data_IF_205877635895
#
_entry.id   IF_205877635895
#
_cell.length_a   1.000
_cell.length_b   1.000
_cell.length_c   1.000
_cell.angle_alpha   90.00
_cell.angle_beta   90.00
_cell.angle_gamma   90.00
#
_symmetry.space_group_name_H-M   'P 1'
#
loop_
_entity.id
_entity.type
_entity.pdbx_description
1 polymer ?
#
# COMPACT_ATOMS: atom_id res chain seq x y z
N UNK A 1 -12.64 8.50 -3.05
CA UNK A 1 -12.92 7.13 -3.32
C UNK A 1 -14.46 7.29 -4.22
N UNK A 2 -15.02 6.36 -4.80
CA UNK A 2 -16.18 6.50 -5.90
C UNK A 2 -16.84 5.95 -4.75
N UNK A 3 -18.62 6.80 -5.43
CA UNK A 3 -19.43 6.03 -4.10
C UNK A 3 -19.61 4.56 -3.82
N UNK A 4 -19.85 3.96 -5.38
CA UNK A 4 -20.03 2.24 -5.61
C UNK A 4 -18.88 1.71 -4.41
N UNK A 5 -17.78 1.95 -4.65
CA UNK A 5 -16.77 1.42 -3.95
C UNK A 5 -16.80 1.60 -2.08
N UNK A 6 -17.38 2.75 -1.95
CA UNK A 6 -17.78 3.15 -0.45
C UNK A 6 -18.63 2.13 0.22
N UNK A 7 -20.10 1.90 -0.66
CA UNK A 7 -21.07 1.15 -0.52
C UNK A 7 -20.80 -0.23 -0.52
N UNK A 8 -19.57 -0.43 -1.32
CA UNK A 8 -19.09 -1.76 -1.19
C UNK A 8 -18.49 -2.10 0.05
N UNK A 9 -17.78 -1.23 0.24
CA UNK A 9 -16.97 -1.50 1.45
C UNK A 9 -17.45 -1.52 3.03
N UNK A 10 -18.60 -0.29 3.15
CA UNK A 10 -19.31 -0.53 4.09
C UNK A 10 -19.69 -1.39 4.38
N UNK A 11 -20.69 -2.39 2.93
CA UNK A 11 -21.40 -3.31 3.20
C UNK A 11 -20.91 -4.81 4.34
N UNK A 12 -19.37 -4.82 3.37
CA UNK A 12 -18.21 -5.67 3.93
C UNK A 12 -17.52 -5.45 5.21
N UNK A 13 -17.53 -4.44 5.35
CA UNK A 13 -17.17 -3.75 6.74
C UNK A 13 -18.46 -4.26 8.09
N UNK A 14 -19.78 -4.14 7.46
CA UNK A 14 -21.03 -3.79 8.23
C UNK A 14 -21.91 -5.15 8.21
N UNK A 15 -22.76 -5.23 9.37
CA UNK A 15 -23.65 -6.34 9.23
C UNK A 15 -24.62 -5.87 7.61
N UNK A 16 -24.98 -7.31 7.40
CA UNK A 16 -25.50 -6.91 5.94
C UNK A 16 -26.67 -6.55 5.89
N UNK A 17 -27.02 -5.78 7.04
CA UNK A 17 -28.68 -4.99 7.04
C UNK A 17 -28.40 -3.16 7.71
N UNK A 18 -27.42 -2.55 7.18
CA UNK A 18 -27.22 -1.55 7.43
C UNK A 18 -27.38 -0.58 5.96
N UNK A 19 -27.15 -0.87 5.13
CA UNK A 19 -27.74 -0.39 3.59
C UNK A 19 -28.99 -0.86 3.33
N UNK A 20 -29.81 -0.64 2.66
CA UNK A 20 -31.05 -0.69 2.15
C UNK A 20 -31.20 0.30 0.74
N UNK A 21 -31.80 -0.52 -0.09
CA UNK A 21 -32.66 0.52 -1.33
C UNK A 21 -31.36 1.22 -1.77
N UNK A 22 -30.41 0.48 -2.44
CA UNK A 22 -29.39 1.20 -3.04
C UNK A 22 -29.56 1.42 -4.37
N UNK A 23 -29.29 2.92 -4.91
CA UNK A 23 -29.42 3.04 -6.58
C UNK A 23 -28.04 4.27 -6.89
N UNK A 24 -27.47 3.64 -8.04
CA UNK A 24 -26.46 4.66 -8.26
C UNK A 24 -26.47 4.29 -9.66
N UNK A 25 -26.94 5.66 -10.43
CA UNK A 25 -26.98 6.05 -11.61
C UNK A 25 -25.93 6.91 -12.04
N UNK A 26 -24.82 7.28 -11.51
CA UNK A 26 -23.47 8.02 -11.73
C UNK A 26 -22.52 7.57 -10.49
N UNK A 27 -21.53 7.06 -11.45
CA UNK A 27 -20.40 6.70 -10.12
C UNK A 27 -19.42 7.45 -10.24
N UNK A 28 -19.45 8.60 -8.94
CA UNK A 28 -18.48 10.09 -9.06
C UNK A 28 -17.61 9.64 -7.51
N UNK A 29 -16.54 10.39 -7.65
CA UNK A 29 -15.63 10.43 -6.59
C UNK A 29 -15.98 11.19 -5.69
N UNK A 30 -15.66 10.78 -4.73
CA UNK A 30 -15.80 11.42 -3.20
C UNK A 30 -15.15 12.04 -2.11
N UNK A 31 -14.92 12.95 -2.02
CA UNK A 31 -13.78 13.78 -1.59
C UNK A 31 -14.53 14.49 -0.36
N UNK A 32 -15.82 14.46 0.76
CA UNK A 32 -15.69 15.02 1.44
C UNK A 32 -16.68 14.17 2.20
N UNK A 33 -17.49 14.45 3.31
CA UNK A 33 -19.02 13.97 3.85
C UNK A 33 -19.66 15.17 4.77
N UNK A 34 -20.41 15.33 4.63
CA UNK A 34 -21.55 16.48 5.43
C UNK A 34 -23.12 15.94 5.88
N UNK A 35 -23.98 16.69 6.50
CA UNK A 35 -24.96 16.68 6.99
C UNK A 35 -25.48 17.35 6.00
N UNK A 36 -26.47 16.98 5.54
CA UNK A 36 -28.24 17.85 4.65
C UNK A 36 -28.70 18.27 5.63
N UNK A 37 -28.59 19.70 5.89
CA UNK A 37 -29.70 20.56 6.77
C UNK A 37 -31.03 21.05 6.12
N UNK A 38 -32.16 21.14 6.52
CA UNK A 38 -33.27 21.57 5.92
C UNK A 38 -33.31 22.82 5.43
N UNK A 39 -33.08 23.09 4.16
CA UNK A 39 -33.47 24.46 3.63
C UNK A 39 -31.95 24.62 3.14
N UNK A 40 -30.83 23.80 2.97
CA UNK A 40 -29.76 23.79 2.63
C UNK A 40 -29.95 24.54 1.01
N UNK A 41 -29.36 25.53 0.38
CA UNK A 41 -29.34 25.56 -0.85
C UNK A 41 -27.66 25.04 -1.92
N UNK A 42 -26.98 25.13 -1.06
CA UNK A 42 -25.22 25.28 -1.06
C UNK A 42 -24.82 23.76 -0.93
N UNK A 43 -25.27 23.20 -2.52
CA UNK A 43 -24.41 21.40 -2.29
C UNK A 43 -23.50 21.00 -3.06
N UNK A 44 -22.63 20.54 -2.74
CA UNK A 44 -21.18 20.65 -3.58
C UNK A 44 -21.03 19.20 -3.88
N UNK A 45 -20.54 19.48 -5.21
CA UNK A 45 -20.25 18.12 -5.78
C UNK A 45 -19.15 17.20 -5.53
N UNK A 46 -19.25 15.82 -5.71
CA UNK A 46 -18.01 15.50 -4.72
C UNK A 46 -18.41 14.70 -3.50
N UNK A 47 -19.37 15.65 -2.46
CA UNK A 47 -19.37 15.40 -1.18
C UNK A 47 -20.80 14.27 -0.86
N UNK A 48 -20.59 13.40 0.23
CA UNK A 48 -21.25 12.51 -0.05
C UNK A 48 -22.29 13.20 1.54
N UNK A 49 -23.82 13.40 1.61
CA UNK A 49 -24.78 13.81 1.94
C UNK A 49 -25.28 12.73 3.18
N UNK A 50 -25.31 13.16 4.34
CA UNK A 50 -26.08 12.33 5.01
C UNK A 50 -27.46 13.13 5.51
N UNK A 51 -28.70 12.63 5.54
CA UNK A 51 -29.71 13.26 5.87
C UNK A 51 -30.81 12.23 6.62
N UNK A 52 -31.92 12.78 7.20
CA UNK A 52 -33.10 12.16 7.81
C UNK A 52 -34.17 13.07 6.79
N UNK A 53 -34.67 11.32 5.83
CA UNK A 53 -35.86 11.92 5.09
C UNK A 53 -37.05 12.74 5.49
N UNK A 54 -37.58 12.19 6.69
CA UNK A 54 -38.42 13.21 7.01
C UNK A 54 -38.70 14.67 6.81
N UNK A 55 -36.92 15.19 6.77
CA UNK A 55 -37.19 16.98 6.68
C UNK A 55 -36.76 17.56 5.60
N UNK A 56 -36.63 16.32 4.18
CA UNK A 56 -36.33 16.57 3.35
C UNK A 56 -37.92 17.10 2.48
N UNK A 57 -37.77 18.81 1.60
CA UNK A 57 -39.09 19.14 0.87
C UNK A 57 -38.86 18.85 -0.42
N UNK A 58 -40.05 19.31 -1.30
CA UNK A 58 -39.99 19.10 -2.48
C UNK A 58 -38.87 19.79 -3.07
N UNK A 59 -38.55 21.01 -2.67
CA UNK A 59 -37.89 22.35 -2.78
C UNK A 59 -36.36 22.48 -2.46
N UNK A 60 -36.17 21.11 -1.37
CA UNK A 60 -34.99 20.71 -0.93
C UNK A 60 -33.90 20.66 -2.38
N UNK A 61 -32.88 21.06 -2.28
CA UNK A 61 -31.51 21.01 -3.83
C UNK A 61 -31.13 19.96 -3.16
N UNK A 62 -30.88 18.69 -3.88
CA UNK A 62 -30.53 17.39 -3.64
C UNK A 62 -29.44 17.02 -4.27
N UNK A 63 -28.46 16.61 -2.87
CA UNK A 63 -26.73 16.17 -3.65
C UNK A 63 -27.19 14.69 -4.36
N UNK A 64 -25.85 15.16 -5.16
CA UNK A 64 -25.53 14.18 -6.04
C UNK A 64 -25.46 12.20 -5.26
N UNK A 65 -24.95 13.06 -4.10
CA UNK A 65 -24.42 11.39 -3.51
C UNK A 65 -25.41 11.41 -1.89
N UNK A 66 -26.36 11.02 -2.16
CA UNK A 66 -27.25 10.77 -0.52
C UNK A 66 -27.31 9.44 0.42
N UNK A 67 -26.98 9.12 1.62
CA UNK A 67 -27.06 8.35 2.68
C UNK A 67 -28.23 9.28 3.25
N UNK A 68 -29.39 8.27 3.29
CA UNK A 68 -30.89 8.79 3.81
C UNK A 68 -30.86 7.96 4.74
N UNK A 69 -32.10 8.11 6.03
CA UNK A 69 -32.90 7.01 7.38
C UNK A 69 -34.26 7.73 6.72
N UNK A 70 -35.15 7.23 6.69
CA UNK A 70 -36.76 7.48 7.06
C UNK A 70 -37.22 7.25 5.60
N UNK A 71 -38.52 7.71 5.40
CA UNK A 71 -39.46 7.48 4.45
C UNK A 71 -38.62 8.49 3.59
N UNK A 72 -38.45 8.51 2.15
CA UNK A 72 -38.01 9.59 1.26
C UNK A 72 -39.56 10.23 0.37
N UNK A 73 -39.71 11.06 0.27
CA UNK A 73 -41.25 11.55 -0.44
C UNK A 73 -40.95 10.89 -1.84
N UNK A 74 -42.02 10.11 -2.35
CA UNK A 74 -41.70 9.66 -3.89
C UNK A 74 -41.31 10.68 -4.57
N UNK A 75 -41.49 11.82 -5.12
CA UNK A 75 -41.43 12.92 -5.85
C UNK A 75 -39.65 13.11 -5.70
N UNK A 76 -39.30 13.12 -4.48
CA UNK A 76 -37.50 13.16 -4.47
C UNK A 76 -36.78 11.71 -5.19
N UNK A 77 -37.14 10.54 -5.02
CA UNK A 77 -36.81 9.68 -5.24
C UNK A 77 -36.29 9.72 -6.44
N UNK A 78 -37.26 9.79 -7.61
CA UNK A 78 -36.66 9.69 -9.08
C UNK A 78 -35.78 10.93 -9.69
N UNK A 79 -35.74 11.88 -8.30
CA UNK A 79 -34.51 13.17 -8.65
C UNK A 79 -33.32 12.57 -8.15
N UNK A 80 -32.96 11.78 -7.19
CA UNK A 80 -31.67 11.79 -6.66
C UNK A 80 -30.86 10.59 -7.80
N UNK A 81 -29.37 10.52 -7.55
CA UNK A 81 -28.53 10.44 -8.57
C UNK A 81 -27.88 9.04 -7.72
N UNK A 82 -27.85 9.11 -6.65
CA UNK A 82 -26.72 8.34 -6.03
C UNK A 82 -26.80 8.15 -4.66
N UNK A 83 -28.19 6.73 -4.03
CA UNK A 83 -28.53 6.64 -2.76
C UNK A 83 -28.34 5.45 -2.20
N UNK A 84 -28.41 5.87 -0.80
CA UNK A 84 -28.34 4.23 0.23
C UNK A 84 -29.82 4.86 1.06
N UNK A 85 -30.42 4.03 1.30
CA UNK A 85 -31.13 3.76 2.68
C UNK A 85 -30.66 3.15 3.64
N UNK A 86 -30.07 3.89 4.66
CA UNK A 86 -29.28 3.45 5.94
C UNK A 86 -30.56 3.53 7.36
N UNK A 87 -30.13 2.62 8.40
CA UNK A 87 -30.76 2.49 9.46
C UNK A 87 -30.59 3.76 10.63
N UNK A 88 -31.58 3.88 11.17
CA UNK A 88 -31.34 5.33 11.73
C UNK A 88 -30.54 5.10 12.79
N UNK A 89 -30.40 4.08 13.74
CA UNK A 89 -29.91 3.68 14.69
C UNK A 89 -27.98 3.78 14.06
N UNK A 90 -27.87 3.71 12.97
CA UNK A 90 -26.33 3.03 12.77
C UNK A 90 -25.93 4.83 12.10
N UNK A 91 -26.63 6.12 11.91
CA UNK A 91 -26.50 6.98 11.32
C UNK A 91 -25.07 7.53 12.26
N UNK A 92 -25.02 7.89 13.06
CA UNK A 92 -23.89 8.29 13.60
C UNK A 92 -22.75 7.86 13.32
N UNK A 93 -22.67 5.94 13.48
CA UNK A 93 -21.80 5.15 13.33
C UNK A 93 -21.14 5.51 11.90
N UNK A 94 -22.07 5.14 11.11
CA UNK A 94 -21.57 4.95 9.68
C UNK A 94 -21.10 6.86 9.20
N UNK A 95 -21.38 7.94 9.92
CA UNK A 95 -20.85 9.09 9.05
C UNK A 95 -19.44 8.78 9.90
N UNK A 96 -19.02 8.81 10.92
CA UNK A 96 -18.55 8.66 11.55
C UNK A 96 -17.29 7.91 10.69
N UNK A 97 -17.71 7.03 10.63
CA UNK A 97 -16.68 6.04 9.69
C UNK A 97 -16.51 6.17 8.25
N UNK A 98 -17.31 7.03 7.47
CA UNK A 98 -17.41 7.22 6.07
C UNK A 98 -16.51 8.92 6.29
N UNK A 99 -16.36 9.87 6.77
CA UNK A 99 -15.88 10.18 7.59
C UNK A 99 -13.78 9.73 8.06
N UNK A 100 -14.13 9.11 8.07
CA UNK A 100 -12.46 8.64 8.55
C UNK A 100 -11.90 7.87 7.34
N UNK A 101 -12.81 7.35 6.83
CA UNK A 101 -12.70 6.51 5.77
C UNK A 101 -12.27 7.41 4.50
N UNK A 102 -12.36 8.47 4.34
CA UNK A 102 -11.98 9.64 3.21
C UNK A 102 -11.35 10.03 3.49
N UNK A 103 -11.34 11.04 4.85
CA UNK A 103 -9.57 11.02 5.64
C UNK A 103 -8.67 10.49 5.34
N UNK A 104 -8.76 9.47 5.53
CA UNK A 104 -7.55 8.38 5.13
C UNK A 104 -6.91 8.63 3.75
N UNK A 105 -8.04 8.19 2.97
CA UNK A 105 -8.00 7.95 1.40
C UNK A 105 -7.03 9.43 1.48
N UNK A 106 -7.44 10.98 1.70
CA UNK A 106 -7.00 11.99 1.27
C UNK A 106 -5.30 12.46 1.86
N UNK A 107 -5.47 11.63 3.32
CA UNK A 107 -3.83 11.20 3.89
C UNK A 107 -3.20 10.64 2.76
N UNK A 108 -3.36 9.18 2.47
CA UNK A 108 -2.39 8.61 1.44
C UNK A 108 -2.37 9.25 0.14
N UNK A 109 -3.00 9.77 -0.38
CA UNK A 109 -2.80 10.76 -1.39
C UNK A 109 -1.88 11.64 -1.48
N UNK A 110 -1.82 12.32 -0.02
CA UNK A 110 -0.84 13.39 0.39
C UNK A 110 0.59 13.01 0.84
N UNK A 111 0.61 11.43 0.95
CA UNK A 111 1.73 10.94 1.31
C UNK A 111 2.60 10.49 0.02
N UNK A 112 1.73 9.67 -1.29
CA UNK A 112 2.51 9.82 -2.24
C UNK A 112 2.94 10.96 -3.29
N UNK A 113 1.72 11.69 -2.83
CA UNK A 113 2.57 13.14 -3.35
C UNK A 113 4.10 13.77 -3.47
N UNK A 114 3.93 13.92 -1.70
CA UNK A 114 5.29 14.27 -1.25
C UNK A 114 6.32 13.35 -1.10
N UNK A 115 6.40 11.94 -1.23
CA UNK A 115 7.48 10.97 -1.50
C UNK A 115 7.70 11.32 -3.11
N UNK A 116 6.58 11.18 -4.25
CA UNK A 116 7.36 11.37 -5.34
C UNK A 116 7.80 12.56 -5.50
N UNK A 117 7.21 13.96 -4.88
CA UNK A 117 7.84 15.15 -5.09
C UNK A 117 9.58 15.31 -4.26
N UNK A 118 9.90 14.65 -3.51
CA UNK A 118 11.01 13.99 -2.67
C UNK A 118 11.87 12.79 -3.56
N UNK A 119 11.38 12.42 -3.81
CA UNK A 119 12.20 11.62 -4.97
C UNK A 119 12.74 12.30 -5.71
N UNK A 120 11.91 12.84 -6.88
CA UNK A 120 12.06 13.45 -7.92
C UNK A 120 12.82 14.88 -7.96
N UNK A 121 13.16 15.27 -6.68
CA UNK A 121 13.93 16.29 -6.15
C UNK A 121 15.61 15.39 -5.47
N UNK A 122 15.82 14.49 -6.10
CA UNK A 122 17.26 13.46 -5.47
C UNK A 122 17.00 13.91 -3.80
N UNK A 123 16.12 14.09 -3.21
CA UNK A 123 16.31 13.58 -1.84
C UNK A 123 16.87 11.97 -1.03
N UNK A 124 17.37 12.24 -0.14
CA UNK A 124 18.05 10.94 0.51
C UNK A 124 17.06 10.03 0.81
N UNK A 125 17.29 8.81 0.67
CA UNK A 125 16.31 7.49 0.58
C UNK A 125 15.71 7.24 2.53
N UNK A 126 17.49 7.83 3.15
CA UNK A 126 16.71 7.66 4.82
C UNK A 126 15.90 8.79 4.81
N UNK A 127 15.57 9.97 4.56
CA UNK A 127 14.68 11.33 4.43
C UNK A 127 13.59 10.70 4.13
N UNK A 128 13.41 10.10 2.86
CA UNK A 128 11.91 9.79 2.19
C UNK A 128 11.51 8.53 2.93
N UNK A 129 12.29 7.25 4.11
CA UNK A 129 11.93 6.32 4.55
C UNK A 129 10.81 7.10 6.03
N UNK A 130 11.76 7.98 6.52
CA UNK A 130 11.23 8.69 7.70
C UNK A 130 10.38 9.51 7.73
N UNK A 131 9.79 10.11 6.69
CA UNK A 131 8.83 10.73 6.36
C UNK A 131 7.55 9.87 6.22
N UNK A 132 7.78 9.13 5.58
CA UNK A 132 6.64 7.48 5.32
C UNK A 132 6.44 7.16 6.67
N UNK A 133 7.52 6.89 7.53
CA UNK A 133 6.94 6.28 8.84
C UNK A 133 6.23 7.62 9.83
N UNK A 134 6.50 8.49 9.28
CA UNK A 134 5.79 9.67 10.65
C UNK A 134 4.30 9.81 10.09
N UNK A 135 4.20 9.40 9.07
CA UNK A 135 2.21 9.69 8.26
C UNK A 135 2.18 8.04 8.78
N UNK A 136 2.68 6.98 8.44
CA UNK A 136 2.07 5.55 8.72
C UNK A 136 2.35 5.01 9.86
N UNK A 137 2.92 5.20 10.59
CA UNK A 137 3.22 4.64 11.86
C UNK A 137 4.35 3.23 11.88
N UNK A 138 4.45 2.74 10.07
CA UNK A 138 5.03 1.74 9.70
C UNK A 138 6.73 1.87 9.41
N UNK A 139 7.45 1.07 9.42
CA UNK A 139 8.93 0.93 9.89
C UNK A 139 9.45 0.85 8.06
N UNK A 140 10.26 1.67 7.21
CA UNK A 140 10.95 1.28 6.08
C UNK A 140 12.36 0.86 6.14
N UNK A 141 13.03 -0.39 5.41
CA UNK A 141 14.26 -0.24 5.85
C UNK A 141 14.37 -0.96 3.64
N UNK A 142 15.43 -0.54 2.95
CA UNK A 142 16.12 -1.24 2.11
C UNK A 142 17.36 -1.84 2.13
N UNK A 143 17.59 -3.30 1.86
CA UNK A 143 18.76 -3.80 2.30
C UNK A 143 18.89 -4.47 0.38
N UNK A 144 20.69 -4.52 0.54
CA UNK A 144 21.19 -5.19 -1.05
C UNK A 144 20.76 -6.54 -1.18
N UNK A 145 21.95 -7.19 -2.00
CA UNK A 145 21.56 -8.51 -1.57
C UNK A 145 22.02 -9.82 -1.13
N UNK A 146 23.04 -9.02 -0.29
CA UNK A 146 23.74 -9.13 0.48
C UNK A 146 23.55 -9.12 2.50
N UNK A 147 22.22 -8.52 2.43
CA UNK A 147 21.42 -8.06 2.84
C UNK A 147 21.94 -6.84 3.93
N UNK A 148 22.99 -6.16 3.35
CA UNK A 148 23.72 -4.46 3.91
C UNK A 148 22.54 -3.94 3.98
N UNK A 149 22.53 -3.00 4.92
CA UNK A 149 21.06 -1.86 4.76
C UNK A 149 21.87 -0.94 3.51
N UNK A 150 20.97 -0.16 3.00
CA UNK A 150 20.97 0.53 1.84
C UNK A 150 20.44 1.62 2.39
N UNK A 151 19.10 1.85 3.11
CA UNK A 151 18.69 2.81 3.65
C UNK A 151 17.81 2.02 4.64
N UNK A 152 17.19 3.16 5.96
CA UNK A 152 16.16 2.46 6.74
C UNK A 152 15.63 4.15 7.13
N UNK A 153 14.73 3.89 7.92
CA UNK A 153 13.93 4.65 8.89
C UNK A 153 14.52 4.99 9.89
N UNK A 154 14.96 6.14 10.12
CA UNK A 154 15.48 7.20 11.25
C UNK A 154 14.61 6.44 12.64
N UNK A 155 15.35 5.72 13.53
CA UNK A 155 15.01 5.60 15.22
C UNK A 155 14.21 4.13 14.62
N UNK A 156 14.52 3.64 13.91
CA UNK A 156 13.98 1.88 13.48
C UNK A 156 14.08 1.51 14.56
N UNK A 157 13.18 0.93 15.24
CA UNK A 157 12.74 0.22 16.41
C UNK A 157 12.33 -1.26 16.07
N UNK A 158 12.48 -2.33 16.43
CA UNK A 158 11.70 -3.38 16.32
C UNK A 158 11.70 -4.43 17.78
N UNK A 159 11.03 -4.81 17.88
CA UNK A 159 10.68 -5.42 19.56
C UNK A 159 11.20 -6.76 19.20
N UNK A 160 12.29 -6.85 18.60
CA UNK A 160 13.08 -8.57 18.49
C UNK A 160 14.27 -7.88 18.55
N UNK A 161 15.49 -8.48 19.70
CA UNK A 161 16.74 -8.07 19.87
C UNK A 161 17.60 -8.50 19.01
N UNK A 162 18.04 -9.68 18.39
CA UNK A 162 18.26 -10.11 17.16
C UNK A 162 18.62 -8.97 15.85
N UNK A 163 17.08 -9.07 15.44
CA UNK A 163 17.32 -7.73 14.67
C UNK A 163 17.74 -6.79 15.02
N UNK A 164 17.50 -5.99 15.85
CA UNK A 164 17.94 -4.68 15.95
C UNK A 164 19.59 -4.56 16.29
N UNK A 165 19.72 -5.80 16.54
CA UNK A 165 21.63 -5.82 16.83
C UNK A 165 22.01 -5.62 14.98
N UNK A 166 21.37 -6.63 14.01
CA UNK A 166 21.89 -6.85 12.92
C UNK A 166 21.63 -5.38 12.44
N UNK A 167 20.43 -4.78 12.69
CA UNK A 167 20.26 -2.80 12.01
C UNK A 167 21.52 -2.27 12.48
N UNK A 168 21.91 -2.27 13.71
CA UNK A 168 23.30 -1.50 14.42
C UNK A 168 24.59 -1.95 13.91
N UNK A 169 24.49 -2.97 13.68
CA UNK A 169 25.64 -3.29 12.78
C UNK A 169 25.67 -3.27 11.07
N UNK A 170 24.34 -2.63 10.25
CA UNK A 170 24.24 -2.47 9.14
C UNK A 170 24.13 -3.39 7.96
N UNK A 171 23.50 -4.67 8.64
CA UNK A 171 22.77 -5.75 8.07
C UNK A 171 21.21 -5.86 8.72
N UNK A 172 20.62 -6.55 7.58
CA UNK A 172 19.63 -7.19 7.79
C UNK A 172 19.49 -8.56 8.57
N UNK A 173 18.81 -8.92 9.72
CA UNK A 173 18.58 -10.38 10.23
C UNK A 173 19.52 -11.52 9.68
N UNK A 174 20.29 -12.32 9.71
CA UNK A 174 19.83 -13.38 9.01
C UNK A 174 18.60 -14.54 8.73
N UNK A 175 18.51 -14.09 10.03
CA UNK A 175 16.85 -15.00 9.98
C UNK A 175 15.66 -14.42 9.31
N UNK A 176 15.54 -13.36 8.81
CA UNK A 176 14.90 -12.52 7.60
C UNK A 176 15.48 -12.97 6.48
N UNK A 177 16.54 -13.12 6.04
CA UNK A 177 17.16 -13.54 4.75
C UNK A 177 16.71 -14.46 4.90
N UNK A 178 17.22 -15.85 5.63
CA UNK A 178 16.64 -16.81 5.38
C UNK A 178 15.17 -17.00 5.33
N UNK A 179 14.44 -16.62 6.20
CA UNK A 179 13.16 -16.75 5.69
C UNK A 179 12.48 -16.16 4.18
N UNK A 180 13.18 -15.15 3.93
CA UNK A 180 12.39 -14.53 2.42
C UNK A 180 13.28 -15.35 1.19
N UNK A 181 14.40 -16.23 1.32
CA UNK A 181 15.00 -17.09 0.60
C UNK A 181 13.72 -17.99 0.39
N UNK A 182 13.60 -18.95 2.24
CA UNK A 182 12.95 -20.35 1.56
C UNK A 182 11.46 -19.83 1.14
N UNK A 183 10.45 -18.91 1.59
CA UNK A 183 9.56 -18.44 0.89
C UNK A 183 9.65 -18.15 -0.63
N UNK A 184 10.82 -17.38 -1.15
CA UNK A 184 11.27 -17.50 -2.45
C UNK A 184 11.10 -19.35 -3.16
N UNK A 185 12.03 -20.22 -2.75
CA UNK A 185 12.22 -21.52 -2.65
C UNK A 185 10.96 -22.15 -3.43
N UNK A 186 10.18 -21.97 -1.89
CA UNK A 186 8.74 -22.74 -2.08
C UNK A 186 7.77 -21.72 -2.84
N UNK A 187 7.93 -20.77 -3.56
CA UNK A 187 7.23 -20.10 -4.97
C UNK A 187 6.08 -19.95 -4.25
N UNK A 188 6.07 -19.21 -2.86
CA UNK A 188 4.68 -19.04 -2.24
C UNK A 188 4.60 -17.43 -3.01
N UNK A 189 5.25 -17.00 -3.45
CA UNK A 189 5.11 -15.55 -4.26
C UNK A 189 5.47 -15.30 -5.39
N UNK A 190 4.84 -14.49 -6.35
CA UNK A 190 5.37 -14.08 -7.70
C UNK A 190 7.02 -13.64 -7.67
N UNK A 191 7.56 -14.28 -8.74
CA UNK A 191 8.83 -13.75 -9.16
C UNK A 191 8.68 -12.35 -9.74
N UNK A 192 7.10 -11.95 -10.17
CA UNK A 192 7.04 -10.64 -10.46
C UNK A 192 7.41 -9.60 -9.50
N UNK A 193 8.07 -8.23 -10.13
CA UNK A 193 8.10 -6.84 -9.13
C UNK A 193 7.06 -6.58 -8.13
N UNK A 194 5.82 -7.22 -8.51
CA UNK A 194 4.63 -7.05 -7.34
C UNK A 194 4.72 -6.72 -6.34
N UNK A 195 4.72 -6.00 -5.46
CA UNK A 195 4.83 -6.38 -3.66
C UNK A 195 3.96 -7.24 -3.55
N UNK A 196 4.54 -7.92 -2.67
CA UNK A 196 4.14 -9.61 -1.78
C UNK A 196 4.04 -9.17 -0.36
N UNK A 197 3.24 -9.64 0.31
CA UNK A 197 3.24 -9.59 1.92
C UNK A 197 2.97 -10.93 2.56
N UNK A 198 4.49 -10.92 3.55
CA UNK A 198 4.53 -11.43 4.20
C UNK A 198 4.09 -11.39 5.73
N UNK A 199 4.02 -12.73 6.70
CA UNK A 199 3.41 -12.55 7.74
C UNK A 199 5.39 -13.27 8.97
N UNK A 200 5.78 -12.50 9.53
CA UNK A 200 7.21 -13.28 9.87
C UNK A 200 7.03 -13.88 11.46
N UNK A 201 6.90 -14.86 11.57
CA UNK A 201 6.68 -15.40 12.73
C UNK A 201 7.63 -15.09 13.68
N UNK A 202 9.01 -14.63 13.62
CA UNK A 202 9.93 -14.67 14.26
C UNK A 202 9.67 -13.27 15.21
N UNK A 203 9.09 -12.04 14.43
CA UNK A 203 9.38 -11.13 14.52
C UNK A 203 7.79 -10.51 14.80
N UNK A 204 6.98 -11.23 15.01
CA UNK A 204 5.47 -10.81 14.89
C UNK A 204 5.17 -9.76 14.46
N UNK A 205 5.72 -9.96 13.01
CA UNK A 205 5.40 -8.30 11.80
C UNK A 205 4.80 -9.00 11.11
N UNK A 206 4.10 -8.30 10.18
CA UNK A 206 3.64 -8.27 8.50
C UNK A 206 4.39 -7.57 7.83
N UNK A 207 5.37 -8.12 6.73
CA UNK A 207 6.24 -7.12 6.47
C UNK A 207 5.56 -7.37 4.53
N UNK A 208 5.19 -5.97 3.67
CA UNK A 208 5.30 -5.99 2.64
C UNK A 208 6.30 -5.87 2.17
N UNK A 209 7.13 -6.32 1.30
CA UNK A 209 8.10 -6.37 0.27
C UNK A 209 8.29 -6.21 -1.14
N UNK A 210 9.01 -5.65 -1.88
CA UNK A 210 9.18 -5.70 -3.40
C UNK A 210 10.78 -5.72 -3.87
N UNK A 211 11.22 -6.46 -4.68
CA UNK A 211 12.61 -6.94 -5.22
C UNK A 211 13.05 -5.60 -6.15
N UNK A 212 14.46 -5.81 -5.76
CA UNK A 212 15.26 -4.52 -6.60
C UNK A 212 15.58 -5.15 -7.71
N UNK A 213 15.68 -5.04 -8.65
CA UNK A 213 15.81 -5.53 -10.14
C UNK A 213 16.58 -4.68 -10.84
N UNK A 214 17.72 -5.12 -11.45
CA UNK A 214 18.30 -4.20 -12.79
C UNK A 214 19.12 -5.35 -13.60
N UNK A 215 18.64 -5.25 -14.57
CA UNK A 215 19.08 -6.12 -15.76
C UNK A 215 19.17 -7.66 -15.60
N UNK A 216 17.91 -7.66 -15.14
CA UNK A 216 17.43 -8.85 -14.48
C UNK A 216 18.27 -9.53 -13.54
N UNK A 217 19.13 -8.95 -12.96
CA UNK A 217 19.87 -9.40 -11.51
C UNK A 217 18.83 -9.05 -10.26
N UNK A 218 18.29 -9.39 -9.01
CA UNK A 218 18.57 -9.07 -8.08
C UNK A 218 19.09 -8.32 -7.13
N UNK A 219 19.00 -7.00 -6.89
CA UNK A 219 19.97 -6.46 -6.13
C UNK A 219 19.65 -6.30 -4.91
N UNK A 220 18.76 -6.50 -4.10
CA UNK A 220 17.90 -6.00 -2.90
C UNK A 220 16.23 -6.77 -2.90
N UNK A 221 16.19 -5.54 -1.66
CA UNK A 221 14.87 -5.77 -1.15
C UNK A 221 14.21 -4.52 -0.50
N UNK A 222 13.29 -3.39 -1.12
CA UNK A 222 12.45 -2.45 -0.14
C UNK A 222 11.59 -3.27 0.80
N UNK A 223 11.65 -2.80 1.99
CA UNK A 223 10.94 -3.74 3.24
C UNK A 223 9.73 -2.52 3.90
N UNK A 224 9.00 -2.89 4.04
CA UNK A 224 7.78 -2.49 5.20
C UNK A 224 7.34 -3.55 5.94
N UNK A 225 7.65 -2.56 7.17
CA UNK A 225 7.60 -3.72 8.87
C UNK A 225 6.66 -3.02 9.00
N UNK A 226 5.12 -3.97 9.49
CA UNK A 226 3.74 -3.24 10.07
C UNK A 226 3.67 -4.60 11.06
N UNK A 227 3.24 -3.96 12.08
CA UNK A 227 2.11 -4.75 13.39
C UNK A 227 0.81 -4.93 12.95
N UNK A 228 0.44 -4.36 11.87
CA UNK A 228 -1.02 -4.86 11.66
C UNK A 228 -1.39 -5.20 10.39
N UNK A 229 -0.08 -5.32 9.45
CA UNK A 229 -0.24 -6.15 7.98
C UNK A 229 -1.31 -5.38 7.18
N UNK A 230 -1.96 -4.37 7.83
CA UNK A 230 -3.00 -3.56 6.89
C UNK A 230 -2.13 -2.75 6.39
N UNK A 231 -1.61 -2.43 5.14
CA UNK A 231 -0.70 -1.31 4.03
C UNK A 231 -1.67 -0.82 3.41
N UNK A 232 -1.31 0.36 3.40
CA UNK A 232 -2.40 1.74 2.81
C UNK A 232 -1.77 1.29 1.16
N UNK A 233 -3.15 1.92 0.70
CA UNK A 233 -3.19 1.87 -1.71
C UNK A 233 -1.83 3.31 -1.16
N UNK A 234 -1.58 3.97 -0.70
CA UNK A 234 -0.27 5.03 -0.73
C UNK A 234 1.20 3.86 -0.50
N UNK A 235 1.19 3.06 0.57
CA UNK A 235 2.08 2.24 0.37
C UNK A 235 2.28 1.46 -0.37
N UNK A 236 1.56 0.57 -1.11
CA UNK A 236 1.75 -0.41 -2.05
C UNK A 236 2.18 0.14 -3.34
N UNK A 237 1.61 1.44 -3.53
CA UNK A 237 1.92 2.07 -4.57
C UNK A 237 3.40 3.11 -5.01
N UNK A 238 3.77 3.61 -3.23
CA UNK A 238 4.59 4.24 -3.49
C UNK A 238 6.41 2.72 -3.60
N UNK A 239 6.02 1.70 -2.61
CA UNK A 239 7.26 0.77 -2.56
C UNK A 239 7.78 0.63 -3.82
N UNK A 240 7.09 0.43 -5.24
CA UNK A 240 8.17 0.45 -6.47
C UNK A 240 8.78 1.44 -6.82
N UNK A 241 8.35 2.48 -6.30
CA UNK A 241 9.17 3.48 -6.75
C UNK A 241 10.49 4.15 -5.74
N UNK A 242 10.05 3.42 -4.74
CA UNK A 242 11.66 3.17 -3.52
C UNK A 242 12.74 2.34 -4.12
N UNK A 243 11.68 1.24 -4.43
CA UNK A 243 12.76 0.11 -5.57
C UNK A 243 13.34 0.78 -6.66
N UNK A 244 12.74 1.48 -7.65
CA UNK A 244 13.90 2.74 -8.43
C UNK A 244 14.48 3.23 -7.56
N UNK A 245 14.44 4.20 -6.76
CA UNK A 245 15.60 4.96 -6.50
C UNK A 245 16.17 4.43 -5.83
N UNK A 246 16.42 3.38 -4.75
CA UNK A 246 17.05 2.19 -4.32
C UNK A 246 17.95 1.73 -5.22
N UNK A 247 17.87 1.22 -6.36
CA UNK A 247 18.07 0.59 -7.46
C UNK A 247 19.78 1.59 -7.99
N UNK A 248 19.16 2.79 -8.19
CA UNK A 248 20.10 4.10 -8.56
C UNK A 248 21.16 4.12 -7.17
N UNK A 249 21.06 4.17 -6.30
CA UNK A 249 21.64 4.09 -4.93
C UNK A 249 22.67 3.19 -4.89
N UNK A 250 22.08 2.18 -5.01
CA UNK A 250 22.96 0.20 -4.86
C UNK A 250 24.03 0.40 -6.18
N UNK A 251 23.83 1.12 -7.03
CA UNK A 251 24.50 0.80 -8.59
C UNK A 251 25.40 1.94 -8.48
N UNK A 252 25.32 3.26 -7.88
CA UNK A 252 25.95 4.52 -7.97
C UNK A 252 27.16 3.86 -6.71
N UNK A 253 26.47 3.12 -5.31
CA UNK A 253 27.73 2.94 -4.13
C UNK A 253 28.80 2.42 -4.64
N UNK A 254 28.42 1.42 -5.72
CA UNK A 254 29.59 0.06 -5.95
C UNK A 254 30.14 0.45 -6.87
N UNK A 255 30.52 1.49 -7.17
CA UNK A 255 31.62 2.00 -8.17
C UNK A 255 31.80 1.71 -9.30
N UNK A 256 30.62 1.12 -9.88
CA UNK A 256 31.29 -0.19 -11.48
C UNK A 256 31.58 -1.24 -10.93
N UNK A 257 32.23 -1.51 -9.78
CA UNK A 257 32.17 -3.07 -9.61
C UNK A 257 30.80 -4.28 -9.72
N UNK A 258 30.51 -3.98 -10.99
CA UNK A 258 29.42 -5.04 -11.45
C UNK A 258 30.06 -6.24 -11.27
N UNK A 259 31.31 -6.42 -11.77
CA UNK A 259 31.95 -7.86 -11.67
C UNK A 259 32.15 -8.75 -10.72
N UNK A 260 32.03 -8.35 -9.42
CA UNK A 260 32.18 -8.68 -8.05
C UNK A 260 30.64 -8.59 -7.70
N UNK A 261 29.46 -7.85 -8.01
CA UNK A 261 28.36 -8.29 -7.79
C UNK A 261 27.84 -9.15 -8.60
N UNK A 262 27.56 -9.41 -9.79
CA UNK A 262 27.66 -10.57 -10.53
C UNK A 262 28.08 -11.81 -9.74
N UNK A 263 29.20 -11.74 -9.32
CA UNK A 263 30.03 -13.02 -8.72
C UNK A 263 29.45 -13.44 -7.69
N UNK A 264 29.22 -12.65 -7.12
CA UNK A 264 28.44 -12.82 -5.41
C UNK A 264 26.92 -13.59 -6.12
N UNK A 265 26.29 -12.98 -6.83
CA UNK A 265 24.85 -13.57 -7.30
C UNK A 265 24.98 -14.93 -8.25
N UNK A 266 26.21 -15.07 -9.12
CA UNK A 266 26.63 -16.60 -9.77
C UNK A 266 26.46 -17.63 -8.63
N UNK A 267 27.38 -16.64 -7.52
CA UNK A 267 27.40 -18.27 -6.47
C UNK A 267 26.48 -18.46 -5.63
N UNK A 268 25.25 -17.32 -5.58
CA UNK A 268 24.02 -17.75 -4.81
C UNK A 268 23.54 -19.40 -5.75
N UNK A 269 23.18 -18.13 -7.13
CA UNK A 269 22.90 -19.08 -8.38
C UNK A 269 23.41 -20.44 -8.41
N UNK A 270 24.87 -20.93 -8.10
CA UNK A 270 25.60 -22.20 -8.15
C UNK A 270 24.72 -22.92 -6.94
N UNK A 271 24.72 -22.28 -5.95
CA UNK A 271 24.62 -22.79 -4.11
C UNK A 271 23.09 -23.52 -4.60
N UNK A 272 22.26 -22.73 -5.00
CA UNK A 272 20.80 -22.93 -5.13
C UNK A 272 20.80 -24.41 -5.93
N UNK A 273 21.14 -24.29 -7.41
CA UNK A 273 21.49 -25.31 -7.76
C UNK A 273 21.82 -26.97 -7.82
N UNK A 274 23.03 -26.55 -6.48
CA UNK A 274 24.20 -27.67 -5.95
C UNK A 274 23.02 -28.35 -4.53
N UNK A 275 22.55 -27.29 -3.91
CA UNK A 275 21.19 -27.39 -2.99
C UNK A 275 19.85 -28.20 -3.69
N UNK A 276 20.05 -28.95 -5.06
CA UNK A 276 18.72 -29.32 -5.84
C UNK A 276 17.45 -28.62 -5.64
N UNK A 277 17.17 -27.31 -5.67
CA UNK A 277 16.04 -26.28 -6.13
C UNK A 277 15.62 -26.83 -7.55
N UNK A 278 14.67 -27.43 -7.27
CA UNK A 278 13.94 -27.62 -8.51
C UNK A 278 13.35 -26.76 -9.68
N UNK A 279 13.09 -25.42 -9.15
CA UNK A 279 12.57 -24.50 -10.05
C UNK A 279 13.60 -23.13 -9.82
N UNK A 280 14.81 -24.00 -10.14
CA UNK A 280 15.73 -22.58 -10.90
C UNK A 280 15.20 -21.92 -12.16
N UNK A 281 14.92 -20.58 -12.51
CA UNK A 281 14.04 -20.07 -13.35
C UNK A 281 15.14 -20.14 -14.86
N UNK A 282 15.03 -20.98 -15.18
CA UNK A 282 15.82 -21.36 -16.90
C UNK A 282 16.30 -20.68 -17.74
N UNK A 283 14.63 -19.22 -17.41
CA UNK A 283 14.97 -18.09 -18.48
C UNK A 283 16.05 -17.16 -18.44
N UNK A 284 16.15 -16.96 -16.51
CA UNK A 284 17.10 -16.00 -16.17
C UNK A 284 18.70 -16.50 -16.86
N UNK A 285 18.90 -17.74 -16.75
CA UNK A 285 20.09 -18.78 -17.18
C UNK A 285 20.61 -18.39 -19.12
N UNK A 286 19.55 -18.38 -19.41
CA UNK A 286 20.05 -18.39 -20.83
C UNK A 286 20.18 -17.00 -21.51
N UNK A 287 20.46 -15.94 -21.14
CA UNK A 287 21.47 -15.04 -21.23
C UNK A 287 23.07 -15.11 -20.47
N UNK A 288 23.28 -16.05 -20.05
CA UNK A 288 24.49 -16.03 -19.83
C UNK A 288 25.47 -16.91 -20.93
N UNK A 289 25.58 -15.91 -22.13
CA UNK A 289 26.29 -16.40 -22.91
C UNK A 289 27.86 -16.68 -22.40
N UNK A 290 28.64 -17.29 -22.34
CA UNK A 290 29.93 -17.01 -22.06
C UNK A 290 30.61 -16.34 -23.14
N UNK A 291 31.36 -15.03 -23.12
CA UNK A 291 32.15 -14.46 -23.76
C UNK A 291 32.99 -15.62 -24.38
N UNK A 292 32.84 -15.70 -25.79
CA UNK A 292 33.47 -16.70 -26.42
C UNK A 292 35.08 -16.18 -26.61
N UNK A 293 36.03 -16.34 -25.79
CA UNK A 293 37.35 -16.00 -26.07
C UNK A 293 37.60 -16.28 -27.35
N UNK A 294 37.89 -15.36 -28.19
CA UNK A 294 38.93 -15.47 -29.31
C UNK A 294 40.42 -15.43 -29.09
#
# INVERSE_FOLDING_TARGET
MKFSELITKLHSASQPHMLMYIDIRSDCELADVNILASGQSDVQAGTLYFADAGQLTPDTVLPTNLLYYGTLPPELADRLTNSAMIDRGEFAVLFQTVKELLSYQQSDQQLYTQVLYMLCNGAELDRVLTKMTDVTGDLFVVIDSTGKLVAKTKNFYVDYPLWMRSIEQGYCSDILMEYIEDRRRKNEYSLSDKPFTLFCEHMQRYLLCTRIVYDNFMMGYVIIVSKTGMFSAAEQQIIPLLSNSAKERIVKSNNGNWIDYRASQLNNIFADMLAGAQNVDTVSYTHLTLPTIR
#
